data_IF_906232915475
#
_entry.id   IF_906232915475
#
_cell.length_a   1.000
_cell.length_b   1.000
_cell.length_c   1.000
_cell.angle_alpha   90.00
_cell.angle_beta   90.00
_cell.angle_gamma   90.00
#
_symmetry.space_group_name_H-M   'P 1'
#
loop_
_entity.id
_entity.type
_entity.pdbx_description
1 polymer ?
#
# COMPACT_ATOMS: atom_id res chain seq x y z
N UNK A 1 10.73 -18.41 -17.52
CA UNK A 1 11.09 -17.50 -16.72
C UNK A 1 10.21 -16.66 -16.33
N UNK A 2 10.25 -16.47 -14.84
CA UNK A 2 8.60 -16.16 -14.37
C UNK A 2 8.74 -14.56 -14.18
N UNK A 3 8.11 -14.05 -14.30
CA UNK A 3 7.74 -12.25 -14.05
C UNK A 3 7.16 -12.23 -13.01
N UNK A 4 7.63 -11.42 -11.53
CA UNK A 4 7.15 -11.34 -10.85
C UNK A 4 5.43 -10.32 -10.91
N UNK A 5 4.38 -11.37 -10.64
CA UNK A 5 3.37 -10.25 -10.92
C UNK A 5 3.39 -9.26 -9.78
N UNK A 6 2.69 -8.58 -10.47
CA UNK A 6 2.43 -7.31 -9.84
C UNK A 6 1.18 -7.20 -8.46
N UNK A 7 0.96 -6.54 -7.85
CA UNK A 7 0.15 -6.61 -6.88
C UNK A 7 -0.75 -5.26 -5.95
N UNK A 8 -1.49 -5.03 -5.64
CA UNK A 8 -1.92 -3.86 -4.92
C UNK A 8 -1.25 -4.32 -3.46
N UNK A 9 -1.57 -3.35 -2.36
CA UNK A 9 -1.64 -3.56 -1.12
C UNK A 9 -2.69 -4.39 -0.51
N UNK A 10 -4.11 -4.08 -1.35
CA UNK A 10 -4.81 -4.44 -0.85
C UNK A 10 -5.16 -5.96 -1.36
N UNK A 11 -4.66 -6.19 -2.53
CA UNK A 11 -4.63 -7.76 -3.19
C UNK A 11 -3.91 -8.07 -2.03
N UNK A 12 -2.48 -8.07 -1.67
CA UNK A 12 -1.74 -8.47 -0.70
C UNK A 12 -2.46 -8.51 0.55
N UNK A 13 -2.91 -7.52 1.24
CA UNK A 13 -3.59 -8.20 2.97
C UNK A 13 -4.01 -8.97 2.44
N UNK A 14 -5.50 -9.54 1.41
CA UNK A 14 -6.22 -10.24 1.06
C UNK A 14 -5.60 -11.48 1.19
N UNK A 15 -4.76 -11.54 -0.08
CA UNK A 15 -3.93 -12.94 0.01
C UNK A 15 -3.89 -13.10 1.47
N UNK A 16 -2.62 -12.56 2.21
CA UNK A 16 -1.97 -12.77 3.70
C UNK A 16 -3.01 -13.22 4.29
N UNK A 17 -4.62 -12.69 4.64
CA UNK A 17 -5.50 -13.03 5.32
C UNK A 17 -6.14 -14.18 4.75
N UNK A 18 -6.35 -14.57 3.72
CA UNK A 18 -6.65 -16.05 3.45
C UNK A 18 -5.66 -17.28 3.16
N UNK A 19 -4.34 -16.62 3.07
CA UNK A 19 -3.29 -17.63 3.72
C UNK A 19 -3.69 -18.19 4.88
N UNK A 20 -3.96 -17.89 6.03
CA UNK A 20 -4.11 -18.02 7.09
C UNK A 20 -5.72 -18.28 7.69
N UNK A 21 -6.38 -18.18 6.96
CA UNK A 21 -7.45 -18.90 6.77
C UNK A 21 -8.36 -18.34 7.71
N UNK A 22 -8.26 -16.72 7.80
CA UNK A 22 -8.75 -16.01 8.62
C UNK A 22 -10.24 -15.31 7.80
N UNK A 23 -11.49 -15.08 8.65
CA UNK A 23 -12.71 -14.14 7.98
C UNK A 23 -11.85 -12.65 8.00
N UNK A 24 -12.16 -12.02 7.48
CA UNK A 24 -12.61 -10.52 7.65
C UNK A 24 -12.77 -9.65 9.03
N UNK A 25 -13.55 -10.44 9.53
CA UNK A 25 -14.12 -9.81 10.88
C UNK A 25 -13.41 -9.95 11.88
N UNK A 26 -12.47 -11.49 11.59
CA UNK A 26 -10.96 -11.64 12.78
C UNK A 26 -10.05 -10.59 12.80
N UNK A 27 -9.70 -10.28 11.41
CA UNK A 27 -8.50 -9.79 11.24
C UNK A 27 -9.14 -7.71 11.57
N UNK A 28 -10.73 -7.53 11.34
CA UNK A 28 -10.62 -6.42 11.70
C UNK A 28 -10.63 -6.58 13.46
N UNK A 29 -11.40 -7.43 13.81
CA UNK A 29 -11.25 -7.28 14.96
C UNK A 29 -10.18 -6.67 15.98
N UNK A 30 -8.77 -7.69 15.45
CA UNK A 30 -7.26 -7.65 15.98
C UNK A 30 -6.99 -6.69 15.91
N UNK A 31 -7.45 -6.07 14.55
CA UNK A 31 -6.74 -4.27 13.82
C UNK A 31 -7.69 -3.64 14.80
N UNK A 32 -8.88 -3.95 15.64
CA UNK A 32 -9.68 -2.19 15.87
C UNK A 32 -10.34 -1.50 15.17
N UNK A 33 -10.84 -2.18 13.96
CA UNK A 33 -11.55 -1.58 12.67
C UNK A 33 -12.82 -2.21 12.77
N UNK A 34 -14.15 -1.93 11.58
CA UNK A 34 -14.98 -2.30 11.29
C UNK A 34 -14.55 -3.48 10.14
N UNK A 35 -15.91 -4.25 10.10
CA UNK A 35 -15.26 -5.30 9.14
C UNK A 35 -15.43 -4.75 7.73
N UNK A 36 -16.48 -3.80 7.60
CA UNK A 36 -16.19 -2.48 6.27
C UNK A 36 -15.03 -1.99 5.67
N UNK A 37 -14.53 -1.99 6.66
CA UNK A 37 -13.47 -0.68 6.88
C UNK A 37 -12.09 -1.65 6.16
N UNK A 38 -12.14 -2.70 6.60
CA UNK A 38 -11.01 -3.96 6.27
C UNK A 38 -11.66 -3.83 4.90
N UNK A 39 -12.14 -4.50 4.49
CA UNK A 39 -13.32 -4.50 2.70
C UNK A 39 -12.97 -3.86 2.09
N UNK A 40 -12.70 -2.62 2.18
CA UNK A 40 -12.56 -1.08 1.59
C UNK A 40 -11.14 -1.37 1.63
N UNK A 41 -10.14 -1.46 2.32
CA UNK A 41 -9.09 -1.57 2.17
C UNK A 41 -8.38 -3.18 1.13
N UNK A 42 -9.15 -3.72 1.26
CA UNK A 42 -8.81 -4.88 0.57
C UNK A 42 -9.30 -4.89 -1.19
N UNK A 43 -10.10 -3.71 -1.08
CA UNK A 43 -10.75 -3.83 -2.35
C UNK A 43 -9.83 -2.43 -2.99
N UNK A 44 -8.84 -1.65 -2.20
CA UNK A 44 -8.18 -0.41 -2.47
C UNK A 44 -9.10 0.46 -3.16
N UNK A 45 -10.34 0.85 -2.39
CA UNK A 45 -11.19 1.71 -2.10
C UNK A 45 -10.59 3.03 -0.92
N UNK A 46 -10.16 2.31 -0.22
CA UNK A 46 -9.12 3.28 0.77
C UNK A 46 -8.18 3.18 1.36
N UNK A 47 -7.40 3.59 1.83
CA UNK A 47 -5.62 3.29 2.41
C UNK A 47 -5.82 3.27 3.78
N UNK A 48 -5.12 2.34 4.62
CA UNK A 48 -4.92 2.98 5.59
C UNK A 48 -3.73 3.68 5.94
N UNK A 49 -3.57 4.16 7.70
CA UNK A 49 -2.85 5.14 7.93
C UNK A 49 -1.47 4.13 8.33
N UNK A 50 -0.37 4.93 7.81
CA UNK A 50 0.93 4.01 8.27
C UNK A 50 1.11 3.59 9.74
N UNK A 51 0.77 3.61 10.75
CA UNK A 51 0.61 3.00 11.85
C UNK A 51 -0.38 1.85 12.06
N UNK A 52 -1.43 2.01 11.11
CA UNK A 52 -2.61 0.83 11.03
C UNK A 52 -1.53 -0.16 9.70
N UNK A 53 -1.17 0.16 8.86
CA UNK A 53 -0.14 -1.00 8.24
C UNK A 53 0.95 -1.64 9.04
N UNK A 54 1.58 -0.63 9.76
CA UNK A 54 2.34 -1.95 10.62
C UNK A 54 2.24 -2.73 11.37
N UNK A 55 0.35 -2.36 11.80
CA UNK A 55 -0.70 -3.33 12.85
C UNK A 55 -0.62 -4.48 11.87
N UNK A 56 -0.48 -4.15 10.52
CA UNK A 56 -1.20 -5.16 9.66
C UNK A 56 -0.04 -6.03 9.37
N UNK A 57 1.06 -5.30 9.02
CA UNK A 57 2.53 -6.12 8.85
C UNK A 57 2.92 -6.96 10.41
N UNK A 58 2.45 -6.77 11.45
CA UNK A 58 2.87 -7.67 12.78
C UNK A 58 1.93 -8.61 13.11
N UNK A 59 0.80 -8.48 12.63
CA UNK A 59 -0.44 -9.39 12.26
C UNK A 59 -0.23 -10.67 11.51
N UNK A 60 0.43 -10.03 9.94
CA UNK A 60 0.42 -11.34 9.02
C UNK A 60 2.12 -11.36 9.22
N UNK A 61 2.81 -11.30 10.23
CA UNK A 61 4.55 -11.34 10.63
C UNK A 61 5.26 -11.36 9.56
N UNK A 62 5.01 -10.17 8.35
CA UNK A 62 5.91 -9.40 7.44
C UNK A 62 6.18 -8.59 7.33
N UNK A 63 7.12 -7.91 6.81
CA UNK A 63 8.23 -7.20 6.59
C UNK A 63 7.20 -5.66 6.27
N UNK A 64 7.09 -4.76 7.78
CA UNK A 64 5.99 -3.51 7.67
C UNK A 64 6.77 -2.53 6.55
N UNK A 65 7.81 -2.20 5.89
CA UNK A 65 8.18 -1.55 5.00
C UNK A 65 7.89 -1.80 4.05
N UNK A 66 8.19 -3.01 3.53
CA UNK A 66 7.67 -3.53 2.31
C UNK A 66 5.98 -3.08 1.88
N UNK A 67 4.94 -3.44 2.84
CA UNK A 67 3.66 -2.70 3.51
C UNK A 67 3.88 -1.66 3.10
N UNK A 68 4.21 -0.63 3.71
CA UNK A 68 4.64 0.69 3.43
C UNK A 68 4.30 1.15 2.00
N UNK A 69 5.83 0.43 1.57
CA UNK A 69 6.18 0.48 0.11
C UNK A 69 5.17 0.24 -1.25
N UNK A 70 4.36 -0.53 -0.92
CA UNK A 70 3.61 -1.01 -1.96
C UNK A 70 2.36 -0.38 -1.90
N UNK A 71 1.72 0.38 -0.43
CA UNK A 71 0.67 1.14 -0.08
C UNK A 71 0.91 2.38 -0.84
N UNK A 72 2.49 3.21 -1.07
CA UNK A 72 2.85 4.17 -1.12
C UNK A 72 3.10 4.14 -2.54
N UNK A 73 3.72 3.16 -3.73
CA UNK A 73 3.83 2.86 -4.85
C UNK A 73 1.91 2.89 -5.40
N UNK A 74 1.34 2.00 -5.09
CA UNK A 74 -0.15 2.12 -5.21
C UNK A 74 -0.83 3.72 -5.28
N UNK A 75 -0.51 4.11 -3.95
CA UNK A 75 -0.69 5.93 -4.29
C UNK A 75 -0.87 6.67 -5.19
N UNK A 76 0.76 6.57 -5.98
CA UNK A 76 1.47 7.53 -7.07
C UNK A 76 0.87 6.85 -8.02
N UNK A 77 0.66 5.21 -8.21
CA UNK A 77 0.23 4.76 -9.28
C UNK A 77 -1.04 4.96 -9.40
N UNK A 78 -2.27 5.31 -8.98
CA UNK A 78 -3.55 5.75 -9.28
C UNK A 78 -3.11 7.37 -9.30
N UNK A 79 -2.37 7.55 -8.82
CA UNK A 79 -2.62 9.12 -8.97
C UNK A 79 -2.29 9.76 -10.34
N UNK A 80 -1.19 9.28 -11.06
CA UNK A 80 -0.76 8.68 -12.29
C UNK A 80 -2.29 8.31 -13.32
N UNK A 81 -2.66 7.43 -12.98
CA UNK A 81 -4.32 7.53 -13.49
C UNK A 81 -4.86 7.99 -13.87
N UNK A 82 -5.25 8.84 -12.56
CA UNK A 82 -6.06 9.60 -12.23
C UNK A 82 -6.20 11.07 -13.32
N UNK A 83 -5.03 11.38 -12.98
CA UNK A 83 -4.48 12.66 -14.11
C UNK A 83 -3.75 12.34 -15.56
N UNK A 84 -4.16 11.09 -15.49
CA UNK A 84 -3.55 10.58 -17.25
C UNK A 84 -2.42 10.93 -17.43
N UNK A 85 -1.50 10.63 -16.50
CA UNK A 85 -0.22 11.29 -17.56
C UNK A 85 1.00 10.54 -17.55
N UNK A 86 1.72 10.92 -18.44
CA UNK A 86 2.93 9.84 -18.86
C UNK A 86 4.10 9.74 -18.09
N UNK A 87 4.82 8.91 -18.75
CA UNK A 87 6.28 9.13 -18.34
C UNK A 87 7.27 9.99 -18.09
N UNK A 88 6.84 10.96 -19.20
CA UNK A 88 7.49 11.85 -18.79
C UNK A 88 7.65 12.41 -17.69
N UNK A 89 6.23 13.10 -17.29
CA UNK A 89 6.35 13.46 -16.38
C UNK A 89 6.27 12.60 -14.51
N UNK A 90 6.19 11.43 -14.74
CA UNK A 90 7.07 10.74 -13.49
C UNK A 90 8.53 10.91 -12.99
N UNK A 91 9.50 11.13 -14.58
CA UNK A 91 10.17 11.62 -14.47
C UNK A 91 11.07 13.11 -13.88
N UNK A 92 10.13 14.14 -14.21
CA UNK A 92 10.54 15.50 -14.02
C UNK A 92 10.05 15.03 -12.18
N UNK A 93 8.90 14.16 -12.23
CA UNK A 93 8.89 14.48 -10.17
C UNK A 93 10.07 13.50 -9.70
N UNK A 94 10.56 12.94 -10.45
CA UNK A 94 11.75 12.09 -9.26
C UNK A 94 12.49 13.07 -9.51
N UNK A 95 12.91 14.08 -10.35
CA UNK A 95 14.07 14.78 -10.32
C UNK A 95 13.63 16.36 -8.92
N UNK A 96 12.57 16.61 -9.09
CA UNK A 96 11.77 17.18 -8.01
C UNK A 96 11.97 16.67 -6.82
N UNK A 97 12.14 15.69 -6.64
CA UNK A 97 12.48 14.53 -5.31
C UNK A 97 13.80 15.20 -4.79
N UNK A 98 15.06 14.65 -6.27
CA UNK A 98 16.18 14.58 -5.62
C UNK A 98 16.34 16.26 -5.28
N UNK A 99 15.93 17.11 -6.05
CA UNK A 99 16.11 19.16 -5.54
C UNK A 99 15.30 18.98 -4.12
N UNK A 100 14.64 18.24 -3.78
CA UNK A 100 13.60 18.82 -2.92
C UNK A 100 14.57 18.29 -1.14
N UNK A 101 15.10 16.91 -1.84
CA UNK A 101 16.09 16.58 -0.70
C UNK A 101 17.58 17.11 -0.27
N UNK A 102 17.76 17.64 -1.57
CA UNK A 102 18.99 19.28 -0.78
C UNK A 102 18.78 19.88 -0.71
N UNK A 103 17.36 20.24 -0.53
CA UNK A 103 16.80 21.82 -0.04
C UNK A 103 16.84 21.70 1.42
N UNK A 104 16.64 20.24 1.75
CA UNK A 104 16.22 19.54 3.20
C UNK A 104 17.30 19.20 4.19
N UNK A 105 18.58 19.49 2.97
CA UNK A 105 19.72 18.92 3.80
C UNK A 105 20.73 19.77 3.59
N UNK A 106 20.47 21.17 2.83
CA UNK A 106 21.06 22.49 3.19
C UNK A 106 20.68 23.27 4.14
#
# INVERSE_FOLDING_TARGET
>A
MSKKKLTTFGETIKRLRKEQNLPQRKVAAHLDIDTSLLAKYERNVRQPSKELIIKIAALFKVDSEALISEALTDKIAYQILEEDADSKLLRVAENKVEYLKKQNNG
#
